data_IF_894927382300
#
_entry.id   IF_894927382300
#
_cell.length_a   1.000
_cell.length_b   1.000
_cell.length_c   1.000
_cell.angle_alpha   90.00
_cell.angle_beta   90.00
_cell.angle_gamma   90.00
#
_symmetry.space_group_name_H-M   'P 1'
#
loop_
_entity.id
_entity.type
_entity.pdbx_description
1 polymer ?
#
# COMPACT_ATOMS: atom_id res chain seq x y z
N UNK A 1 -6.81 8.91 -1.88
CA UNK A 1 -7.14 7.55 -1.74
C UNK A 1 -5.90 6.67 -1.45
N UNK A 2 -5.27 6.23 -2.28
CA UNK A 2 -3.60 5.33 -1.80
C UNK A 2 -3.10 5.73 -0.41
N UNK A 3 -3.12 6.60 -0.08
CA UNK A 3 -2.74 6.72 1.82
C UNK A 3 -4.00 6.07 2.74
N UNK A 4 -4.39 6.30 2.61
CA UNK A 4 -6.00 5.36 3.49
C UNK A 4 -5.94 4.49 2.71
N UNK A 5 -5.52 3.40 1.98
CA UNK A 5 -5.87 2.09 1.57
C UNK A 5 -4.31 1.88 2.24
N UNK A 6 -3.57 2.63 2.25
CA UNK A 6 -2.05 1.86 2.80
C UNK A 6 -2.01 1.94 4.22
N UNK A 7 -2.83 2.84 4.98
CA UNK A 7 -3.58 2.90 6.09
C UNK A 7 -4.05 1.39 5.97
N UNK A 8 -5.03 1.38 5.92
CA UNK A 8 -6.31 0.03 5.89
C UNK A 8 -5.70 -1.30 5.36
N UNK A 9 -4.76 -1.32 4.35
CA UNK A 9 -3.89 -2.16 4.09
C UNK A 9 -2.92 -2.72 5.52
N UNK A 10 -2.17 -2.10 5.88
CA UNK A 10 -1.56 -2.34 7.54
C UNK A 10 -2.07 -2.42 8.30
N UNK A 11 -3.36 -2.64 8.66
CA UNK A 11 -3.89 -2.63 10.09
C UNK A 11 -3.25 -3.76 10.42
N UNK A 12 -3.31 -4.35 11.64
CA UNK A 12 -2.88 -5.68 12.04
C UNK A 12 -3.81 -6.66 11.59
N UNK A 13 -4.82 -6.44 11.63
CA UNK A 13 -6.03 -7.54 11.12
C UNK A 13 -5.60 -8.01 9.60
N UNK A 14 -5.48 -7.30 8.48
CA UNK A 14 -4.63 -7.18 7.82
C UNK A 14 -3.49 -7.85 7.40
N UNK A 15 -2.91 -7.30 8.65
CA UNK A 15 -1.17 -7.75 8.26
C UNK A 15 -1.22 -9.03 8.95
N UNK A 16 -1.86 -9.91 9.16
CA UNK A 16 -2.13 -11.34 9.86
C UNK A 16 -2.82 -12.09 8.60
N UNK A 17 -4.03 -11.46 8.52
CA UNK A 17 -4.76 -12.06 7.23
C UNK A 17 -3.99 -12.35 5.78
N UNK A 18 -3.07 -10.69 5.31
CA UNK A 18 -2.36 -10.83 4.02
C UNK A 18 -0.90 -11.63 4.12
N UNK A 19 -0.57 -12.38 5.47
CA UNK A 19 0.50 -12.99 5.17
C UNK A 19 1.66 -11.75 4.76
N UNK A 20 1.76 -10.32 5.31
CA UNK A 20 3.21 -9.80 4.71
C UNK A 20 4.36 -10.73 4.85
N UNK A 21 4.65 -11.89 5.67
CA UNK A 21 5.72 -12.31 5.66
C UNK A 21 7.20 -11.59 6.18
N UNK A 22 7.16 -10.50 6.99
CA UNK A 22 8.14 -9.64 7.03
C UNK A 22 8.05 -8.19 6.52
N UNK A 23 7.38 -8.32 5.21
CA UNK A 23 7.97 -7.29 4.59
C UNK A 23 7.13 -5.92 4.94
N UNK A 24 5.84 -5.94 6.49
CA UNK A 24 5.51 -4.80 7.40
C UNK A 24 7.17 -4.12 8.03
N UNK A 25 7.82 -5.04 8.00
CA UNK A 25 9.43 -4.80 8.72
C UNK A 25 10.28 -4.19 7.90
N UNK A 26 10.04 -3.75 7.10
CA UNK A 26 10.68 -3.45 5.72
C UNK A 26 10.36 -2.25 5.37
N UNK A 27 8.95 -1.81 5.50
CA UNK A 27 8.33 -0.86 5.09
C UNK A 27 9.03 0.30 6.24
N UNK A 28 8.92 1.32 5.34
CA UNK A 28 9.43 2.66 5.93
C UNK A 28 8.33 3.62 5.67
N UNK A 29 7.90 4.59 6.80
CA UNK A 29 7.19 5.15 6.44
C UNK A 29 7.65 6.34 6.45
N UNK A 30 7.43 7.57 5.31
CA UNK A 30 7.85 8.68 4.89
C UNK A 30 7.35 10.24 5.48
N UNK A 31 7.58 11.25 5.94
CA UNK A 31 7.04 12.23 6.49
C UNK A 31 5.46 12.71 5.39
N UNK A 32 5.73 11.90 4.42
CA UNK A 32 3.88 11.97 3.98
C UNK A 32 2.99 11.25 4.08
N UNK A 33 3.51 10.43 4.99
CA UNK A 33 2.46 9.26 5.68
C UNK A 33 2.74 7.83 4.92
N UNK A 34 3.30 8.21 3.66
CA UNK A 34 2.92 7.02 2.66
C UNK A 34 4.59 6.03 3.15
N UNK A 35 3.65 4.64 2.33
CA UNK A 35 4.58 3.88 2.40
C UNK A 35 5.47 3.20 1.39
N UNK A 36 6.71 2.88 1.82
CA UNK A 36 7.62 2.76 1.18
C UNK A 36 8.45 1.16 1.32
N UNK A 37 8.81 0.76 0.47
CA UNK A 37 9.45 -0.43 -0.05
C UNK A 37 11.00 -0.31 -0.93
N UNK A 38 11.78 -0.91 -0.81
CA UNK A 38 12.75 -0.24 -1.17
C UNK A 38 12.88 1.32 -2.20
N UNK A 39 12.74 2.33 -1.82
CA UNK A 39 12.25 3.86 -2.38
C UNK A 39 11.41 3.75 -3.24
N UNK A 40 10.77 2.92 -3.19
CA UNK A 40 9.46 2.77 -4.38
C UNK A 40 8.44 2.87 -3.30
N UNK A 41 7.07 3.66 -3.55
CA UNK A 41 5.82 3.98 -2.84
C UNK A 41 5.36 2.64 -2.91
N UNK A 42 4.54 1.95 -1.92
CA UNK A 42 4.24 0.56 -1.46
C UNK A 42 2.58 1.11 -1.95
N UNK A 43 2.03 0.03 -2.97
CA UNK A 43 1.14 0.34 -3.63
C UNK A 43 -0.07 -1.23 -2.65
N UNK A 44 -1.26 -0.80 -1.74
CA UNK A 44 -1.48 -2.20 -1.11
C UNK A 44 -2.73 -2.77 -2.59
N UNK A 45 -2.58 -3.99 -2.64
CA UNK A 45 -3.71 -4.88 -2.92
C UNK A 45 -5.45 -4.75 -2.97
N UNK A 46 -5.56 -3.72 -1.97
CA UNK A 46 -6.51 -3.91 -1.05
C UNK A 46 -8.05 -2.78 -2.00
N UNK A 47 -8.79 -3.22 -2.29
CA UNK A 47 -10.33 -2.41 -2.61
C UNK A 47 -10.25 -2.34 -3.89
N UNK A 48 -10.80 -1.13 -4.46
CA UNK A 48 -10.07 -0.49 -5.85
C UNK A 48 -9.44 0.07 -6.12
N UNK A 49 -8.36 0.59 -5.25
CA UNK A 49 -6.78 1.08 -5.40
C UNK A 49 -6.14 0.84 -6.30
N UNK A 50 -5.86 -0.58 -6.66
CA UNK A 50 -5.44 -0.93 -8.05
C UNK A 50 -6.39 -0.72 -9.03
N UNK A 51 -7.10 -0.66 -9.71
CA UNK A 51 -8.36 -0.74 -10.45
C UNK A 51 -8.38 0.73 -10.78
N UNK A 52 -8.50 1.76 -9.95
CA UNK A 52 -8.26 3.56 -10.02
C UNK A 52 -6.81 3.99 -10.43
N UNK A 53 -5.56 3.04 -9.94
CA UNK A 53 -4.43 3.47 -10.03
C UNK A 53 -3.77 2.92 -11.46
N UNK A 54 -4.42 1.84 -11.91
CA UNK A 54 -4.73 1.07 -14.03
C UNK A 54 -5.33 1.83 -14.38
N UNK A 55 -6.25 2.16 -13.88
CA UNK A 55 -7.38 3.19 -14.70
C UNK A 55 -6.79 4.84 -15.63
N UNK A 56 -6.05 5.14 -14.12
CA UNK A 56 -5.47 6.55 -14.13
C UNK A 56 -3.98 6.50 -14.97
N UNK A 57 -3.73 5.71 -14.85
CA UNK A 57 -2.59 5.10 -15.65
C UNK A 57 -2.31 5.26 -16.95
N UNK A 58 -3.39 3.90 -17.51
CA UNK A 58 -3.88 3.99 -19.05
C UNK A 58 -4.70 4.72 -19.50
N UNK A 59 -5.03 6.02 -19.53
CA UNK A 59 -5.03 7.28 -20.09
C UNK A 59 -3.96 7.70 -20.62
N UNK A 60 -3.82 6.94 -21.56
CA UNK A 60 -2.54 7.82 -23.01
C UNK A 60 -3.11 8.08 -23.62
#
# INVERSE_FOLDING_TARGET
MLIAAQGEAFKQENKLAKRLHGLDQQMERREDESLYFLDRIWVPLVGEVRIIIMDETHMT
#
